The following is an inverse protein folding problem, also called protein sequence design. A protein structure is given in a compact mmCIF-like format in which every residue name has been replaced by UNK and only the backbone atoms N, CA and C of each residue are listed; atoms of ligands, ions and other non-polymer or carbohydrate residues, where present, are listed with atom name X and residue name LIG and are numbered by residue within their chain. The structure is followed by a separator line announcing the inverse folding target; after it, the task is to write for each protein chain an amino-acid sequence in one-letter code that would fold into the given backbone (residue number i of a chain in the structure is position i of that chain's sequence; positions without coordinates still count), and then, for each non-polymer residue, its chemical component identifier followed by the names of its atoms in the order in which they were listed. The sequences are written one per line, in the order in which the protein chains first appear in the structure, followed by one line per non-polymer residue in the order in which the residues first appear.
data_IF_637722041751
#
_entry.id   IF_637722041751
#
_cell.length_a   1.000
_cell.length_b   1.000
_cell.length_c   1.000
_cell.angle_alpha   90.00
_cell.angle_beta   90.00
_cell.angle_gamma   90.00
#
_symmetry.space_group_name_H-M   'P 1'
#
loop_
_entity.id
_entity.type
_entity.pdbx_description
1 polymer ?
#
# COMPACT_ATOMS: atom_id res chain seq x y z
N UNK A 1 11.53 23.84 -13.32
CA UNK A 1 10.96 24.31 -12.32
C UNK A 1 9.98 25.79 -12.44
N UNK A 2 10.54 26.88 -12.36
CA UNK A 2 9.97 27.89 -11.90
C UNK A 2 8.44 28.43 -12.92
N UNK A 3 8.45 28.12 -14.06
CA UNK A 3 7.11 27.92 -14.88
C UNK A 3 5.85 26.98 -14.12
N UNK A 4 6.14 26.35 -13.56
CA UNK A 4 4.81 25.45 -12.65
C UNK A 4 4.68 26.06 -11.44
N UNK A 5 5.88 26.65 -10.44
CA UNK A 5 5.09 27.62 -9.26
C UNK A 5 4.27 28.92 -10.12
N UNK A 6 4.88 29.35 -10.70
CA UNK A 6 3.95 31.02 -11.10
C UNK A 6 2.42 30.58 -11.77
N UNK A 7 2.24 29.00 -12.33
CA UNK A 7 0.91 28.97 -12.92
C UNK A 7 0.11 28.47 -11.73
N UNK A 8 0.99 27.73 -10.16
CA UNK A 8 0.13 27.13 -9.29
C UNK A 8 -0.58 28.82 -8.63
N UNK A 9 0.51 29.84 -8.75
CA UNK A 9 0.27 31.00 -7.89
C UNK A 9 -1.20 31.74 -8.90
N UNK A 10 -0.86 31.86 -10.07
CA UNK A 10 -1.99 32.05 -11.00
C UNK A 10 -3.47 31.72 -10.86
N UNK A 11 -3.25 30.57 -10.54
CA UNK A 11 -4.44 29.77 -10.20
C UNK A 11 -5.08 30.20 -8.67
N UNK A 12 -4.31 29.81 -7.81
CA UNK A 12 -4.92 30.30 -6.80
C UNK A 12 -5.04 31.74 -6.93
N UNK A 13 -4.64 33.02 -7.06
CA UNK A 13 -4.93 33.84 -7.42
C UNK A 13 -6.22 34.80 -8.00
N UNK A 14 -6.41 33.36 -9.30
CA UNK A 14 -7.53 33.47 -9.91
C UNK A 14 -8.53 33.06 -9.40
N UNK A 15 -8.44 32.19 -8.63
CA UNK A 15 -9.75 31.14 -7.79
C UNK A 15 -10.33 32.30 -6.54
N UNK A 16 -9.06 33.19 -6.12
CA UNK A 16 -9.53 34.08 -4.93
C UNK A 16 -9.71 33.58 -3.61
N UNK A 17 -8.68 31.89 -3.64
CA UNK A 17 -8.53 31.37 -2.61
C UNK A 17 -8.46 32.41 -0.90
N UNK A 18 -8.83 32.38 -0.49
CA UNK A 18 -8.92 33.47 1.04
C UNK A 18 -7.30 32.80 1.57
N UNK A 19 -6.34 33.71 1.94
CA UNK A 19 -5.54 33.15 2.57
C UNK A 19 -5.84 33.36 4.50
N UNK A 20 -6.47 32.51 4.99
CA UNK A 20 -6.43 32.60 6.00
C UNK A 20 -6.05 32.04 6.87
N UNK A 21 -5.65 32.18 8.00
CA UNK A 21 -5.21 31.61 9.77
C UNK A 21 -6.81 30.48 9.67
N UNK A 22 -7.23 29.59 10.07
CA UNK A 22 -7.90 28.45 10.02
C UNK A 22 -8.79 28.59 10.81
N UNK A 23 -10.11 28.65 11.52
CA UNK A 23 -10.51 28.82 12.96
C UNK A 23 -10.42 27.15 13.48
N UNK A 24 -10.90 26.67 14.90
CA UNK A 24 -10.49 25.21 15.67
C UNK A 24 -11.38 24.37 14.68
N UNK A 25 -12.55 25.26 14.39
CA UNK A 25 -13.61 24.12 13.33
C UNK A 25 -13.31 23.70 12.12
N UNK A 26 -12.34 24.54 11.44
CA UNK A 26 -12.30 24.18 10.18
C UNK A 26 -11.11 23.15 10.30
N UNK A 27 -10.06 22.18 11.44
CA UNK A 27 -9.09 21.87 11.56
C UNK A 27 -9.73 20.20 11.06
N UNK A 28 -10.82 19.53 11.68
CA UNK A 28 -10.94 18.56 11.26
C UNK A 28 -10.63 17.92 9.53
N UNK A 29 -11.40 18.60 8.98
CA UNK A 29 -11.63 18.65 6.83
C UNK A 29 -10.01 18.70 6.91
N UNK A 30 -9.23 19.91 6.96
CA UNK A 30 -8.23 19.81 6.73
C UNK A 30 -7.18 19.17 7.64
N UNK A 31 -7.00 18.39 8.31
CA UNK A 31 -6.41 16.84 8.85
C UNK A 31 -6.55 16.10 7.64
N UNK A 32 -7.86 15.82 7.55
CA UNK A 32 -8.30 15.12 7.02
C UNK A 32 -7.51 15.03 5.08
N UNK A 33 -7.70 16.04 4.75
CA UNK A 33 -6.54 16.51 3.25
C UNK A 33 -5.10 16.24 3.79
N UNK A 34 -4.50 16.77 4.72
CA UNK A 34 -3.38 16.91 5.11
C UNK A 34 -3.05 15.26 5.21
N UNK A 35 -3.40 14.29 5.87
CA UNK A 35 -3.36 12.85 6.39
C UNK A 35 -3.21 12.64 4.47
N UNK A 36 -4.45 12.96 3.27
CA UNK A 36 -4.07 11.96 2.60
C UNK A 36 -2.86 12.32 1.72
N UNK A 37 -2.33 13.65 2.12
CA UNK A 37 -0.96 14.05 1.01
C UNK A 37 -0.11 13.54 1.54
N UNK A 38 -0.28 13.24 3.06
CA UNK A 38 1.08 12.89 3.79
C UNK A 38 1.22 11.03 3.44
N UNK A 39 0.11 10.67 3.30
CA UNK A 39 -0.03 9.15 2.90
C UNK A 39 0.38 8.78 1.33
N UNK A 40 -0.21 9.81 0.21
CA UNK A 40 0.05 10.02 -0.75
C UNK A 40 2.24 10.01 -0.91
N UNK A 41 3.08 10.77 -0.41
CA UNK A 41 3.70 11.10 -0.27
C UNK A 41 4.83 9.99 0.05
N UNK A 42 4.47 9.39 1.11
CA UNK A 42 4.18 7.74 1.84
C UNK A 42 4.47 6.77 0.47
N UNK A 43 3.65 6.58 -0.34
CA UNK A 43 3.00 6.09 -1.25
C UNK A 43 4.19 5.87 -2.27
N UNK A 44 4.10 7.39 -2.50
CA UNK A 44 5.20 7.48 -3.62
C UNK A 44 6.52 7.26 -3.33
N UNK A 45 6.72 7.13 -2.00
CA UNK A 45 8.14 7.00 -1.70
C UNK A 45 8.12 5.45 -1.38
N UNK A 46 7.25 4.75 -0.99
CA UNK A 46 7.85 3.31 -1.24
C UNK A 46 7.74 2.21 -2.14
N UNK A 47 6.52 2.63 -3.30
CA UNK A 47 7.06 2.16 -4.17
C UNK A 47 6.43 2.98 -5.96
N UNK A 48 7.54 3.59 -6.04
CA UNK A 48 7.62 4.57 -6.95
C UNK A 48 6.71 4.63 -8.08
N UNK A 49 5.84 4.94 -8.80
CA UNK A 49 5.57 4.68 -10.47
C UNK A 49 6.09 4.51 -11.10
N UNK A 50 7.43 5.04 -11.08
CA UNK A 50 8.52 5.13 -12.07
C UNK A 50 9.61 5.45 -11.92
N UNK A 51 11.03 4.91 -12.77
CA UNK A 51 12.37 5.41 -12.29
C UNK A 51 12.65 4.31 -12.02
N UNK A 52 14.34 4.40 -11.74
CA UNK A 52 15.12 3.76 -11.75
C UNK A 52 15.71 2.89 -9.86
N UNK A 53 14.75 2.97 -9.06
CA UNK A 53 14.79 2.34 -8.02
C UNK A 53 13.49 1.87 -6.94
N UNK A 54 13.50 0.78 -6.49
CA UNK A 54 12.61 0.24 -5.99
C UNK A 54 12.05 0.92 -4.54
N UNK A 55 12.70 2.44 -3.95
CA UNK A 55 12.59 3.15 -2.86
C UNK A 55 12.86 4.05 -3.26
N UNK A 56 12.45 5.09 -2.38
CA UNK A 56 12.90 6.71 -2.23
C UNK A 56 12.77 7.00 -0.77
N UNK A 57 13.54 6.16 -0.10
CA UNK A 57 14.24 7.09 1.08
C UNK A 57 14.06 8.37 1.64
N UNK A 58 14.04 9.08 1.01
CA UNK A 58 13.68 10.82 0.71
C UNK A 58 12.44 11.24 1.13
N UNK A 59 11.68 10.46 0.41
CA UNK A 59 10.04 10.79 0.58
C UNK A 59 9.37 10.25 1.71
N UNK A 60 9.61 8.69 2.36
CA UNK A 60 9.28 7.72 2.94
C UNK A 60 9.89 8.45 4.43
N UNK A 61 11.22 9.18 4.44
CA UNK A 61 11.65 9.82 5.84
C UNK A 61 11.07 11.13 6.46
N UNK A 62 10.42 11.92 5.02
CA UNK A 62 9.69 13.07 4.99
C UNK A 62 8.22 12.91 5.70
N UNK A 63 7.76 11.43 4.88
CA UNK A 63 6.28 11.44 5.31
C UNK A 63 6.20 10.98 6.79
N UNK A 64 7.02 10.06 7.35
CA UNK A 64 7.20 9.56 8.73
C UNK A 64 7.16 11.22 9.85
N UNK A 65 8.35 11.37 9.16
CA UNK A 65 8.44 12.42 9.77
C UNK A 65 7.70 13.71 10.29
N UNK A 66 6.88 13.96 8.90
CA UNK A 66 4.93 14.87 8.76
C UNK A 66 4.54 14.24 9.67
N UNK A 67 4.13 13.05 10.10
CA UNK A 67 2.80 12.26 10.46
C UNK A 67 3.24 12.40 12.33
N UNK A 68 4.71 12.05 12.52
CA UNK A 68 5.36 12.72 13.62
C UNK A 68 4.80 13.63 14.37
N UNK A 69 5.03 14.87 13.51
CA UNK A 69 4.58 16.08 13.71
C UNK A 69 3.28 16.35 14.03
N UNK A 70 2.61 15.64 13.21
CA UNK A 70 1.16 16.10 13.22
C UNK A 70 0.69 14.91 14.38
N UNK A 71 1.41 14.23 15.24
CA UNK A 71 0.79 13.45 16.10
C UNK A 71 1.23 14.16 17.31
N UNK A 72 2.31 14.72 17.64
CA UNK A 72 2.82 16.13 18.66
C UNK A 72 1.74 17.14 18.86
N UNK A 73 1.53 17.50 17.22
CA UNK A 73 0.64 18.53 17.57
C UNK A 73 -1.16 18.74 17.53
N UNK A 74 -1.47 16.63 17.23
CA UNK A 74 -2.95 16.56 17.39
C UNK A 74 -2.40 15.06 18.39
N UNK A 75 -2.64 15.15 19.48
CA UNK A 75 -2.42 14.26 20.60
C UNK A 75 -3.49 13.35 20.69
N UNK A 76 -4.86 13.93 20.62
CA UNK A 76 -6.48 13.03 20.78
C UNK A 76 -6.48 12.46 19.31
N UNK A 77 -6.15 13.03 18.16
CA UNK A 77 -6.54 11.93 16.83
C UNK A 77 -6.07 11.05 16.47
N UNK A 78 -7.24 10.34 16.26
CA UNK A 78 -7.04 9.00 15.73
C UNK A 78 -6.66 8.71 14.08
N UNK A 79 -7.20 9.69 13.67
CA UNK A 79 -6.51 9.46 12.29
C UNK A 79 -5.58 9.66 12.16
N UNK A 80 -4.86 10.62 12.56
CA UNK A 80 -3.27 10.78 13.01
C UNK A 80 -2.78 9.96 13.18
N UNK A 81 -2.90 9.06 14.73
CA UNK A 81 -2.32 7.57 14.80
C UNK A 81 -2.39 6.98 13.56
N UNK A 82 -3.68 6.35 13.34
CA UNK A 82 -4.17 5.47 12.28
C UNK A 82 -2.90 5.58 11.22
N UNK A 83 -2.54 6.67 10.75
CA UNK A 83 -2.09 6.94 9.61
C UNK A 83 -0.36 6.70 9.85
N UNK A 84 0.25 7.12 11.26
CA UNK A 84 1.29 7.00 11.61
C UNK A 84 1.22 5.42 11.86
N UNK A 85 0.43 4.75 12.45
CA UNK A 85 0.86 3.40 12.47
C UNK A 85 1.27 2.28 11.27
N UNK A 86 -0.06 3.18 9.76
CA UNK A 86 0.21 2.52 9.09
C UNK A 86 1.25 2.77 8.09
N UNK A 87 2.23 4.16 8.42
CA UNK A 87 3.65 4.19 7.99
C UNK A 87 4.70 3.88 8.43
N UNK A 88 4.70 3.53 10.04
CA UNK A 88 5.81 2.54 10.73
C UNK A 88 5.55 1.29 10.61
N UNK A 89 4.08 0.64 10.43
CA UNK A 89 4.65 -0.87 10.26
C UNK A 89 4.54 -0.78 8.89
N UNK A 90 4.04 -0.21 8.07
CA UNK A 90 4.91 -0.54 6.50
C UNK A 90 6.44 0.03 6.41
N UNK A 91 6.95 0.85 7.49
CA UNK A 91 8.21 1.25 6.86
C UNK A 91 9.45 0.46 7.65
N UNK A 92 9.01 -0.73 8.78
CA UNK A 92 9.63 -1.61 9.81
C UNK A 92 10.35 -2.56 9.09
N UNK A 93 9.91 -2.58 7.81
CA UNK A 93 10.63 -3.65 7.29
C UNK A 93 11.70 -3.43 5.75
N UNK A 94 11.85 -1.67 5.67
CA UNK A 94 12.36 -0.84 4.48
C UNK A 94 13.37 -1.76 3.63
N UNK A 95 14.46 -2.10 5.32
CA UNK A 95 15.80 -2.87 4.49
C UNK A 95 15.80 -3.87 4.33
N UNK A 96 14.69 -4.80 4.14
CA UNK A 96 14.81 -6.09 3.76
C UNK A 96 14.05 -6.49 2.74
N UNK A 97 12.95 -4.93 1.92
CA UNK A 97 12.43 -4.74 0.89
C UNK A 97 13.03 -5.28 -0.49
N UNK A 98 14.87 -5.00 -0.53
CA UNK A 98 15.73 -5.36 -1.59
C UNK A 98 16.70 -6.26 -1.24
N UNK A 99 16.66 -7.13 -2.10
CA UNK A 99 17.95 -8.32 -1.84
C UNK A 99 19.23 -7.99 -2.39
N UNK A 100 20.19 -8.20 -2.31
CA UNK A 100 21.91 -8.19 -2.32
C UNK A 100 22.38 -8.06 -3.38
N UNK A 101 21.37 -7.92 -4.50
CA UNK A 101 21.50 -7.69 -5.70
C UNK A 101 20.62 -6.59 -6.62
N UNK A 102 19.68 -6.07 -5.26
CA UNK A 102 19.43 -5.02 -5.71
C UNK A 102 17.65 -5.30 -5.97
N UNK A 103 17.31 -6.53 -6.18
CA UNK A 103 16.15 -7.00 -6.69
C UNK A 103 15.03 -6.83 -5.47
N UNK A 104 13.56 -6.27 -6.34
CA UNK A 104 12.70 -6.70 -4.85
C UNK A 104 12.58 -7.81 -4.69
N UNK A 105 12.44 -8.10 -3.20
CA UNK A 105 11.78 -9.16 -2.32
C UNK A 105 10.46 -9.13 -1.92
N UNK A 106 9.35 -10.05 -2.40
CA UNK A 106 8.32 -10.30 -2.16
C UNK A 106 8.29 -10.33 -0.14
N UNK A 107 7.19 -10.26 -0.09
CA UNK A 107 6.62 -10.18 1.76
C UNK A 107 7.21 -11.18 2.13
N UNK A 108 6.87 -12.32 1.79
CA UNK A 108 7.34 -13.90 1.90
C UNK A 108 8.74 -13.90 2.00
N UNK A 109 9.40 -13.56 0.86
CA UNK A 109 10.97 -13.69 0.73
C UNK A 109 12.04 -12.52 1.77
N UNK A 110 11.33 -11.89 2.72
CA UNK A 110 11.86 -10.64 3.70
C UNK A 110 12.34 -11.29 4.62
N UNK A 111 13.65 -11.67 5.07
CA UNK A 111 14.21 -11.65 6.54
C UNK A 111 13.38 -10.98 7.55
N UNK A 112 12.35 -11.49 8.19
CA UNK A 112 11.49 -10.97 9.12
C UNK A 112 12.83 -10.38 10.59
N UNK A 113 14.04 -11.28 11.04
CA UNK A 113 14.49 -10.86 11.64
C UNK A 113 15.47 -9.32 11.95
N UNK A 114 15.62 -9.00 10.37
CA UNK A 114 15.92 -7.58 10.15
C UNK A 114 15.19 -6.53 9.92
N UNK A 115 13.69 -6.61 10.57
CA UNK A 115 12.83 -5.63 10.86
C UNK A 115 12.92 -4.77 11.89
N UNK A 116 12.39 -3.74 11.83
CA UNK A 116 12.72 -2.50 13.15
C UNK A 116 11.76 -2.92 13.91
N UNK A 117 11.92 -3.37 15.37
CA UNK A 117 11.23 -3.87 16.17
C UNK A 117 10.79 -3.02 16.63
N UNK A 118 11.16 -1.68 17.10
CA UNK A 118 10.74 -0.51 17.66
C UNK A 118 9.54 0.23 16.85
N UNK A 119 9.70 0.01 15.40
CA UNK A 119 8.49 0.56 14.76
C UNK A 119 7.27 -0.03 14.68
N UNK A 120 7.61 -1.66 14.91
CA UNK A 120 6.41 -2.15 14.93
C UNK A 120 5.65 -2.71 15.89
N UNK A 121 6.48 -2.11 17.01
CA UNK A 121 5.96 -2.08 18.72
C UNK A 121 5.01 -0.69 18.56
N UNK A 122 5.84 0.43 18.10
CA UNK A 122 5.24 1.27 18.08
C UNK A 122 3.91 1.72 17.16
N UNK A 123 3.92 1.00 15.94
CA UNK A 123 3.09 1.30 15.11
C UNK A 123 1.98 0.20 15.70
N UNK A 124 2.08 -1.20 16.35
CA UNK A 124 0.73 -1.37 16.72
C UNK A 124 0.08 -1.00 18.02
N UNK A 125 0.63 -0.44 18.28
CA UNK A 125 0.33 0.20 19.86
C UNK A 125 -0.75 1.35 19.50
N UNK A 126 -0.22 1.96 18.03
CA UNK A 126 -1.13 3.42 17.44
C UNK A 126 -2.60 2.80 16.74
N UNK A 127 -2.25 1.65 16.02
CA UNK A 127 -3.31 1.21 15.59
C UNK A 127 -4.25 0.33 16.38
N UNK A 128 -3.78 0.10 18.01
CA UNK A 128 -4.92 -0.56 18.32
C UNK A 128 -5.59 1.07 19.04
N UNK A 129 -5.15 2.08 19.01
CA UNK A 129 -5.58 3.03 19.92
C UNK A 129 -6.49 3.13 18.80
N UNK A 130 -6.21 3.85 17.47
CA UNK A 130 -6.44 4.03 16.16
C UNK A 130 -8.30 3.26 16.17
N UNK A 131 -7.99 1.72 16.00
CA UNK A 131 -9.32 0.83 15.73
C UNK A 131 -9.86 0.97 16.81
N UNK A 132 -9.68 1.85 18.56
CA UNK A 132 -11.12 1.71 19.29
C UNK A 132 -11.73 3.12 18.88
N UNK A 133 -11.19 3.79 18.19
CA UNK A 133 -12.15 4.96 17.99
C UNK A 133 -13.15 5.20 16.98
N UNK A 134 -14.67 5.88 17.01
CA UNK A 134 -15.69 5.98 16.72
C UNK A 134 -15.74 7.43 15.85
N UNK A 135 -15.56 7.11 14.62
CA UNK A 135 -15.63 6.69 13.89
C UNK A 135 -14.35 5.97 13.93
N UNK A 136 -14.20 4.72 12.81
CA UNK A 136 -12.82 4.39 12.52
C UNK A 136 -12.51 4.65 11.25
N UNK A 137 -11.36 5.35 11.27
CA UNK A 137 -10.26 5.43 9.73
C UNK A 137 -9.95 4.55 8.67
N UNK A 138 -9.69 5.07 7.65
CA UNK A 138 -9.21 3.92 6.97
C UNK A 138 -8.21 3.80 7.34
N UNK A 139 -6.89 4.94 7.59
CA UNK A 139 -6.00 3.80 8.05
C UNK A 139 -5.73 3.36 9.39
N UNK A 140 -6.65 3.64 9.99
CA UNK A 140 -6.56 2.46 11.48
C UNK A 140 -6.96 1.12 10.97
N UNK A 141 -7.60 0.52 9.93
CA UNK A 141 -7.88 -0.84 9.20
C UNK A 141 -6.97 -1.04 8.41
N UNK A 142 -6.26 -0.53 7.30
CA UNK A 142 -4.54 -0.75 6.51
C UNK A 142 -3.96 -0.55 7.82
N UNK A 143 -3.78 -0.41 8.70
CA UNK A 143 -2.51 -0.19 9.81
C UNK A 143 -2.70 -1.75 10.65
N UNK A 144 -4.11 -2.09 10.48
CA UNK A 144 -4.00 -3.02 10.95
C UNK A 144 -3.90 -4.55 10.01
N UNK A 145 -4.47 -4.08 9.20
CA UNK A 145 -3.90 -5.51 8.53
C UNK A 145 -2.17 -5.10 7.80
N UNK A 146 -1.10 -4.31 8.30
CA UNK A 146 0.21 -4.19 8.24
C UNK A 146 0.51 -4.73 9.39
N UNK A 147 -0.61 -4.84 10.78
CA UNK A 147 -0.07 -5.10 12.00
C UNK A 147 0.28 -6.99 12.19
N UNK A 148 -0.85 -7.55 11.40
CA UNK A 148 -1.08 -8.75 11.10
C UNK A 148 -0.01 -9.41 10.55
N UNK A 149 0.56 -8.67 9.47
CA UNK A 149 2.19 -8.72 8.58
C UNK A 149 3.16 -8.99 9.78
N UNK A 150 2.82 -8.17 10.42
CA UNK A 150 4.22 -7.47 11.26
C UNK A 150 4.31 -8.32 12.63
N UNK A 151 3.76 -8.71 12.99
CA UNK A 151 3.12 -9.47 14.44
C UNK A 151 4.04 -10.85 13.84
N UNK A 152 3.48 -11.57 12.63
CA UNK A 152 3.31 -12.61 12.41
C UNK A 152 5.29 -13.39 12.59
N UNK A 153 5.72 -14.19 12.93
CA UNK A 153 6.71 -14.79 13.13
C UNK A 153 7.29 -15.11 11.70
N UNK A 154 6.36 -15.92 11.11
CA UNK A 154 6.91 -16.17 9.36
C UNK A 154 5.67 -15.78 8.27
N UNK A 155 6.10 -15.60 6.98
CA UNK A 155 4.71 -16.04 5.97
C UNK A 155 3.99 -17.18 6.51
N UNK A 156 4.19 -17.76 6.86
CA UNK A 156 2.73 -19.05 6.79
C UNK A 156 2.08 -19.00 8.22
N UNK A 157 2.76 -18.33 9.16
CA UNK A 157 2.27 -18.04 10.59
C UNK A 157 1.12 -16.77 10.55
N UNK A 158 0.77 -15.98 9.58
CA UNK A 158 0.12 -14.86 8.99
C UNK A 158 -1.33 -15.22 8.87
N UNK A 159 -2.02 -14.55 9.74
CA UNK A 159 -3.70 -15.08 9.90
C UNK A 159 -4.37 -14.06 8.95
N UNK A 160 -4.81 -14.92 7.80
CA UNK A 160 -4.69 -14.33 6.28
C UNK A 160 -6.69 -14.60 6.70
N UNK A 161 -7.18 -15.64 7.39
CA UNK A 161 -8.14 -15.35 7.86
C UNK A 161 -8.78 -13.82 8.59
N UNK A 162 -7.73 -13.72 9.20
CA UNK A 162 -8.04 -11.60 10.24
C UNK A 162 -7.76 -10.93 8.98
N UNK A 163 -6.92 -11.07 7.79
CA UNK A 163 -6.75 -10.28 7.03
C UNK A 163 -7.80 -9.72 5.95
N UNK A 164 -8.29 -10.97 5.74
CA UNK A 164 -9.63 -11.33 5.31
C UNK A 164 -10.75 -10.00 5.76
N UNK A 165 -10.80 -10.31 6.89
CA UNK A 165 -12.01 -9.64 7.59
C UNK A 165 -11.63 -8.39 7.70
N UNK A 166 -10.21 -8.15 8.12
CA UNK A 166 -10.00 -6.20 7.62
C UNK A 166 -10.43 -6.16 5.93
N UNK A 167 -9.82 -6.68 5.73
CA UNK A 167 -10.31 -5.93 3.83
C UNK A 167 -11.53 -5.44 3.51
N UNK A 168 -12.49 -6.67 4.36
CA UNK A 168 -14.31 -6.27 3.67
C UNK A 168 -14.86 -6.04 5.22
N UNK A 169 -14.36 -4.95 6.01
CA UNK A 169 -14.25 -3.65 7.04
C UNK A 169 -13.69 -2.76 5.40
N UNK A 170 -12.24 -2.43 5.48
CA UNK A 170 -12.14 -1.83 4.18
C UNK A 170 -12.51 -1.38 3.39
N UNK A 171 -13.19 -2.27 2.69
CA UNK A 171 -14.41 -2.35 1.65
C UNK A 171 -15.38 -1.72 1.62
N UNK A 172 -16.20 -2.06 2.91
CA UNK A 172 -16.89 -1.24 3.18
C UNK A 172 -16.54 0.46 3.89
N UNK A 173 -16.03 0.71 4.60
CA UNK A 173 -15.50 1.86 4.65
C UNK A 173 -15.11 3.24 3.95
N UNK A 174 -14.21 2.59 3.09
CA UNK A 174 -13.47 3.19 1.48
C UNK A 174 -13.57 2.17 0.53
N UNK A 175 -14.76 2.03 0.26
CA UNK A 175 -14.53 1.53 -1.21
C UNK A 175 -13.78 1.84 -2.68
N UNK A 176 -13.27 0.46 -2.87
CA UNK A 176 -11.94 1.01 -4.43
C UNK A 176 -11.93 -0.12 -4.67
N UNK A 177 -11.35 -0.11 -6.19
CA UNK A 177 -11.87 -1.07 -7.13
C UNK A 177 -9.98 -1.81 -6.51
N UNK A 178 -9.16 -1.20 -5.92
CA UNK A 178 -7.75 -1.55 -5.33
C UNK A 178 -8.60 -2.26 -4.06
N UNK A 179 -9.36 -1.62 -3.22
CA UNK A 179 -9.69 -2.66 -1.36
C UNK A 179 -10.27 -3.79 -2.07
N UNK A 180 -10.94 -3.69 -3.10
CA UNK A 180 -11.66 -5.03 -3.77
C UNK A 180 -10.22 -5.91 -4.09
N UNK A 181 -9.24 -5.72 -5.22
CA UNK A 181 -8.26 -6.61 -5.66
C UNK A 181 -7.10 -6.89 -4.29
N UNK A 182 -7.09 -6.09 -3.47
CA UNK A 182 -6.15 -6.15 -2.69
C UNK A 182 -7.16 -7.39 -1.29
N UNK A 183 -8.30 -7.84 -1.17
CA UNK A 183 -9.19 -8.41 -0.74
C UNK A 183 -9.25 -9.77 -1.53
N UNK A 184 -9.14 -9.38 -2.86
CA UNK A 184 -9.32 -10.81 -3.82
C UNK A 184 -8.04 -12.08 -3.42
N UNK A 185 -6.83 -11.07 -3.42
CA UNK A 185 -5.36 -11.22 -3.41
C UNK A 185 -5.34 -12.31 -1.89
N UNK A 186 -5.86 -11.80 -0.63
CA UNK A 186 -5.82 -11.74 0.44
C UNK A 186 -7.34 -13.64 0.63
N UNK A 187 -8.09 -13.30 0.19
CA UNK A 187 -8.95 -15.04 -0.22
C UNK A 187 -8.16 -15.47 -0.57
N UNK A 188 -6.96 -15.41 -1.76
CA UNK A 188 -6.47 -16.80 -2.54
C UNK A 188 -5.50 -17.03 -1.75
N UNK A 189 -4.92 -16.52 -0.22
CA UNK A 189 -3.89 -16.67 0.45
C UNK A 189 -4.97 -17.83 1.43
N UNK A 190 -6.27 -16.98 2.03
CA UNK A 190 -6.45 -17.79 2.93
C UNK A 190 -7.48 -18.65 2.52
N UNK A 191 -7.80 -19.02 1.65
CA UNK A 191 -8.55 -19.73 0.68
C UNK A 191 -8.50 -21.14 -0.49
N UNK A 192 -6.95 -20.31 -0.82
CA UNK A 192 -6.49 -20.85 -1.89
C UNK A 192 -6.74 -20.15 -3.43
N UNK A 193 -5.63 -20.64 -4.36
CA UNK A 193 -5.05 -19.62 -5.18
C UNK A 193 -6.51 -19.52 -6.19
N UNK A 194 -7.34 -20.62 -6.18
CA UNK A 194 -8.29 -20.79 -6.89
C UNK A 194 -10.09 -19.87 -6.75
N UNK A 195 -9.90 -19.46 -5.31
CA UNK A 195 -10.69 -18.93 -4.86
C UNK A 195 -10.57 -17.24 -4.88
N UNK A 196 -9.23 -17.22 -5.01
CA UNK A 196 -8.74 -15.88 -5.45
C UNK A 196 -8.96 -15.21 -6.54
N UNK A 197 -8.37 -16.11 -7.70
CA UNK A 197 -8.44 -16.54 -8.86
C UNK A 197 -10.16 -15.65 -9.79
N UNK A 198 -11.21 -16.56 -9.33
CA UNK A 198 -12.58 -16.97 -8.90
C UNK A 198 -12.84 -14.85 -8.74
N UNK A 199 -12.14 -14.46 -7.65
CA UNK A 199 -12.24 -13.19 -7.10
C UNK A 199 -12.04 -11.70 -8.12
N UNK A 200 -10.83 -12.43 -8.67
CA UNK A 200 -9.73 -11.08 -9.64
C UNK A 200 -10.68 -11.36 -10.72
N UNK A 201 -11.23 -12.95 -11.37
CA UNK A 201 -11.76 -12.60 -12.86
C UNK A 201 -12.97 -11.78 -12.65
N UNK A 202 -13.86 -11.90 -11.52
CA UNK A 202 -15.04 -10.84 -11.89
C UNK A 202 -14.52 -9.27 -11.16
N UNK A 203 -13.08 -9.30 -11.01
CA UNK A 203 -12.79 -7.37 -11.17
C UNK A 203 -12.05 -7.17 -12.56
N UNK A 204 -12.07 -8.38 -13.81
CA UNK A 204 -11.27 -8.29 -14.94
C UNK A 204 -12.68 -7.05 -15.66
N UNK A 205 -13.83 -7.25 -15.10
CA UNK A 205 -14.87 -6.43 -16.29
C UNK A 205 -15.00 -4.76 -15.61
N UNK A 206 -14.29 -4.54 -14.79
CA UNK A 206 -14.05 -2.78 -14.24
C UNK A 206 -13.34 -2.25 -14.74
N UNK A 207 -13.76 -1.29 -15.65
CA UNK A 207 -13.48 -0.43 -16.32
C UNK A 207 -11.81 0.62 -15.51
N UNK A 208 -11.86 1.15 -13.98
CA UNK A 208 -11.17 1.38 -13.54
C UNK A 208 -9.76 0.29 -13.40
N UNK A 209 -9.48 -0.66 -13.52
CA UNK A 209 -8.69 -1.27 -13.24
C UNK A 209 -8.24 -2.11 -14.44
N UNK A 210 -8.73 -1.95 -15.70
CA UNK A 210 -8.00 -2.59 -16.90
C UNK A 210 -6.83 -1.95 -17.36
N UNK A 211 -6.67 -0.32 -16.34
CA UNK A 211 -5.07 -0.43 -16.75
C UNK A 211 -4.40 -0.69 -15.85
N UNK A 212 -4.45 -1.18 -15.00
CA UNK A 212 -3.85 -1.26 -13.39
C UNK A 212 -2.88 -2.87 -13.23
N UNK A 213 -1.37 -2.63 -13.88
CA UNK A 213 -1.07 -3.83 -13.95
C UNK A 213 -0.88 -4.68 -12.61
N UNK A 214 -1.08 -4.41 -11.46
CA UNK A 214 -1.08 -5.51 -10.53
C UNK A 214 -2.56 -6.46 -10.47
N UNK A 215 -3.31 -6.18 -10.77
CA UNK A 215 -4.65 -6.89 -11.32
C UNK A 215 -4.25 -8.18 -12.20
N UNK A 216 -3.34 -7.74 -13.35
CA UNK A 216 -2.74 -8.87 -14.38
C UNK A 216 -1.38 -9.56 -13.65
N UNK A 217 -0.75 -9.11 -12.47
CA UNK A 217 0.38 -9.71 -12.04
C UNK A 217 -0.62 -10.41 -10.74
N UNK A 218 -1.67 -10.10 -10.14
CA UNK A 218 -2.17 -10.88 -8.93
C UNK A 218 -2.52 -12.35 -9.84
N UNK A 219 -3.57 -11.99 -11.18
CA UNK A 219 -4.05 -13.20 -11.40
C UNK A 219 -3.12 -14.10 -12.07
N UNK A 220 -1.78 -13.66 -12.19
CA UNK A 220 -0.73 -14.62 -12.97
C UNK A 220 0.02 -15.19 -11.66
N UNK A 221 -0.12 -14.80 -10.69
CA UNK A 221 0.54 -15.19 -9.76
C UNK A 221 -0.21 -16.56 -9.31
N UNK A 222 -1.45 -15.67 -8.98
CA UNK A 222 -2.61 -17.61 -8.62
C UNK A 222 -2.80 -18.32 -9.88
N UNK A 223 -2.74 -18.41 -11.26
CA UNK A 223 -2.47 -19.18 -12.25
C UNK A 223 -1.53 -19.76 -12.22
N UNK A 224 0.14 -19.23 -11.77
CA UNK A 224 1.16 -19.78 -11.64
C UNK A 224 1.15 -21.24 -10.49
N UNK A 225 0.57 -20.55 -9.10
CA UNK A 225 0.05 -21.41 -7.70
C UNK A 225 -0.66 -22.79 -8.25
N UNK A 226 -1.97 -22.46 -9.16
CA UNK A 226 -2.64 -23.70 -9.59
C UNK A 226 -1.61 -24.79 -10.43
N UNK A 227 -0.42 -23.90 -11.20
CA UNK A 227 0.10 -24.77 -12.64
C UNK A 227 -0.49 -24.70 -13.55
N UNK A 228 -1.35 -23.53 -13.97
CA UNK A 228 -1.85 -22.82 -15.15
C UNK A 228 -0.89 -22.03 -16.01
N UNK A 229 0.10 -22.75 -16.08
CA UNK A 229 1.65 -22.08 -16.79
C UNK A 229 1.42 -21.42 -18.09
N UNK A 230 0.53 -21.79 -18.75
CA UNK A 230 0.32 -21.11 -19.75
C UNK A 230 -0.27 -19.95 -19.85
N UNK A 231 -1.83 -19.63 -19.10
CA UNK A 231 -2.33 -18.80 -18.69
C UNK A 231 -1.43 -17.92 -17.54
N UNK A 232 -0.37 -18.08 -17.12
CA UNK A 232 0.37 -17.74 -15.79
C UNK A 232 1.34 -16.71 -16.95
N UNK A 233 1.78 -17.34 -18.36
CA UNK A 233 2.90 -16.76 -19.29
C UNK A 233 2.15 -15.29 -19.28
N UNK A 234 0.63 -15.54 -19.83
CA UNK A 234 -0.06 -14.47 -20.91
C UNK A 234 -0.35 -13.55 -20.04
N UNK A 235 -0.52 -13.72 -18.45
CA UNK A 235 -0.99 -12.52 -17.23
C UNK A 235 0.01 -12.15 -17.42
N UNK A 236 1.48 -12.35 -17.03
CA UNK A 236 3.08 -12.02 -16.38
C UNK A 236 3.07 -11.19 -17.70
N UNK A 237 2.86 -11.48 -19.19
CA UNK A 237 3.08 -10.25 -20.27
C UNK A 237 2.06 -9.59 -19.95
N UNK A 238 0.55 -9.64 -19.69
CA UNK A 238 -0.37 -8.59 -19.88
C UNK A 238 0.15 -7.88 -18.72
N UNK A 239 0.91 -8.19 -17.60
CA UNK A 239 1.21 -7.25 -16.44
C UNK A 239 2.22 -6.43 -17.14
N UNK A 240 3.95 -7.26 -17.31
CA UNK A 240 4.62 -6.19 -18.26
C UNK A 240 4.44 -5.49 -18.91
N UNK A 241 2.95 -4.98 -19.83
CA UNK A 241 3.01 -3.89 -20.28
C UNK A 241 2.59 -2.95 -20.20
N UNK A 242 1.73 -3.06 -18.80
CA UNK A 242 1.45 -1.97 -17.67
C UNK A 242 2.25 -1.73 -16.55
N UNK A 243 3.35 -2.38 -16.83
CA UNK A 243 4.41 -1.68 -15.21
C UNK A 243 5.60 -1.15 -16.49
N UNK A 244 5.93 0.26 -15.58
CA UNK A 244 6.90 1.03 -16.12
C UNK A 244 7.94 1.57 -15.02
N UNK A 245 7.64 0.94 -13.32
CA UNK A 245 8.96 0.56 -12.67
C UNK A 245 9.76 -0.32 -13.34
N UNK A 246 11.11 -0.12 -13.43
CA UNK A 246 11.86 -1.16 -13.88
C UNK A 246 12.34 -2.18 -12.74
N UNK A 247 12.35 -1.94 -11.57
CA UNK A 247 12.24 -3.01 -10.57
C UNK A 247 11.32 -4.07 -10.62
N UNK A 248 9.90 -3.52 -10.75
CA UNK A 248 9.14 -4.20 -10.68
C UNK A 248 8.70 -4.78 -11.85
N UNK A 249 9.39 -4.44 -13.14
CA UNK A 249 9.51 -5.29 -14.62
C UNK A 249 10.22 -6.49 -14.39
N UNK A 250 11.71 -6.18 -13.63
CA UNK A 250 12.72 -7.31 -13.82
C UNK A 250 12.20 -8.70 -12.89
N UNK A 251 10.89 -7.97 -11.66
CA UNK A 251 10.67 -8.61 -10.80
C UNK A 251 9.64 -9.59 -11.44
N UNK A 252 8.66 -9.22 -12.57
CA UNK A 252 7.75 -9.63 -13.75
C UNK A 252 8.35 -10.57 -15.01
N UNK A 253 9.81 -10.56 -15.24
CA UNK A 253 10.04 -10.90 -16.27
C UNK A 253 10.94 -12.12 -15.29
N UNK A 254 11.28 -12.58 -13.97
CA UNK A 254 11.99 -13.45 -13.69
C UNK A 254 10.91 -14.35 -13.47
N UNK A 255 9.88 -14.08 -12.99
CA UNK A 255 8.19 -14.90 -12.79
C UNK A 255 7.98 -15.41 -13.95
N UNK A 256 7.91 -14.87 -15.08
CA UNK A 256 7.59 -14.83 -16.31
C UNK A 256 9.16 -15.99 -16.78
N UNK A 257 10.47 -15.80 -16.63
CA UNK A 257 11.37 -17.15 -16.84
C UNK A 257 11.17 -18.56 -16.38
N UNK A 258 10.09 -18.28 -14.82
CA UNK A 258 10.06 -19.38 -13.89
C UNK A 258 8.99 -20.24 -14.50
N UNK A 259 7.79 -19.95 -15.13
CA UNK A 259 6.78 -19.88 -15.78
C UNK A 259 6.96 -20.98 -17.48
N UNK A 260 7.46 -19.87 -18.37
CA UNK A 260 7.53 -19.66 -19.70
C UNK A 260 8.76 -21.17 -20.09
N UNK A 261 9.65 -21.20 -18.71
CA UNK A 261 10.95 -22.63 -18.86
C UNK A 261 10.55 -23.71 -18.53
N UNK A 262 10.13 -24.23 -19.24
CA UNK A 262 9.92 -26.23 -19.26
C UNK A 262 10.86 -26.71 -20.76
#
# INVERSE_FOLDING_TARGET
MAARITRAKKKIAGARIPYRIPVAADLPERVSAVLAVVYLIFTTGHAPPAGDGPVRADLLDRAIGLARMLRGLLPADTGVAGLLALLLLTDARRESRVGGHGELLLLAEQDRRRWDRAMIAEGVALARTALGARPVSRYAVEAAIAAVHDEAATWEATDWGEIVALYQVLVRLAPSPVTELNRAVAVGFAQGPAAGLAELERLADRPHLAGYGYLAAARADMLRRLGRLPDACAAYEEALLLTENTAERAFLERRLGEVGGR
#
